data_IF_438968424757
#
_entry.id   IF_438968424757
#
_cell.length_a   1.000
_cell.length_b   1.000
_cell.length_c   1.000
_cell.angle_alpha   90.00
_cell.angle_beta   90.00
_cell.angle_gamma   90.00
#
_symmetry.space_group_name_H-M   'P 1'
#
loop_
_entity.id
_entity.type
_entity.pdbx_description
1 polymer ?
#
# COMPACT_ATOMS: atom_id res chain seq x y z
N UNK A 1 -18.05 -29.19 -18.86
CA UNK A 1 -17.36 -29.08 -17.14
C UNK A 1 -18.38 -27.60 -17.28
N UNK A 2 -19.00 -27.79 -16.48
CA UNK A 2 -19.73 -26.36 -15.60
C UNK A 2 -18.48 -25.56 -14.90
N UNK A 3 -18.17 -24.15 -15.28
CA UNK A 3 -17.40 -23.32 -14.72
C UNK A 3 -17.91 -23.04 -14.05
N UNK A 4 -17.61 -23.25 -12.50
CA UNK A 4 -18.46 -22.50 -11.01
C UNK A 4 -18.88 -20.99 -11.64
N UNK A 5 -19.88 -20.40 -11.29
CA UNK A 5 -20.38 -19.47 -11.20
C UNK A 5 -19.29 -18.59 -9.88
N UNK A 6 -18.41 -18.42 -9.65
CA UNK A 6 -18.15 -17.12 -8.93
C UNK A 6 -19.15 -15.95 -8.66
N UNK A 7 -20.10 -16.08 -7.88
CA UNK A 7 -20.66 -15.00 -7.61
C UNK A 7 -20.13 -14.98 -5.99
N UNK A 8 -19.28 -14.43 -6.11
CA UNK A 8 -18.34 -13.82 -4.96
C UNK A 8 -19.35 -12.03 -4.79
N UNK A 9 -20.09 -12.03 -3.76
CA UNK A 9 -20.85 -10.93 -3.38
C UNK A 9 -19.41 -9.70 -3.45
N UNK A 10 -19.69 -9.24 -4.63
CA UNK A 10 -18.55 -8.07 -4.39
C UNK A 10 -18.95 -6.66 -3.77
N UNK A 11 -18.45 -6.84 -2.70
CA UNK A 11 -18.71 -5.60 -1.39
C UNK A 11 -17.76 -4.63 -2.25
N UNK A 12 -18.21 -3.39 -2.85
CA UNK A 12 -17.95 -1.95 -3.01
C UNK A 12 -18.28 -1.06 -2.69
N UNK A 13 -16.94 -0.94 -1.68
CA UNK A 13 -17.67 0.55 -0.54
C UNK A 13 -17.57 1.70 -1.59
N UNK A 14 -18.37 2.83 -1.06
CA UNK A 14 -17.95 4.10 -1.60
C UNK A 14 -16.67 4.95 -1.67
N UNK A 15 -16.11 5.32 -2.03
CA UNK A 15 -14.85 6.68 -2.19
C UNK A 15 -14.72 6.91 -0.56
N UNK A 16 -13.63 6.91 0.40
CA UNK A 16 -13.49 7.02 1.53
C UNK A 16 -13.98 8.96 1.48
N UNK A 17 -14.23 9.59 2.58
CA UNK A 17 -14.31 10.41 3.08
C UNK A 17 -13.34 11.49 2.86
N UNK A 18 -12.99 12.68 3.22
CA UNK A 18 -11.98 13.38 3.19
C UNK A 18 -11.31 13.41 4.82
N UNK A 19 -11.98 13.21 5.57
CA UNK A 19 -11.63 13.82 6.94
C UNK A 19 -10.87 11.89 7.21
N UNK A 20 -11.60 10.63 6.49
CA UNK A 20 -10.84 9.35 6.72
C UNK A 20 -9.15 9.29 5.64
N UNK A 21 -9.38 9.77 4.25
CA UNK A 21 -8.26 10.12 3.48
C UNK A 21 -7.04 10.76 4.12
N UNK A 22 -7.46 11.81 5.01
CA UNK A 22 -6.54 12.76 5.97
C UNK A 22 -5.81 12.19 7.04
N UNK A 23 -6.69 11.30 7.68
CA UNK A 23 -6.54 10.64 9.00
C UNK A 23 -5.50 9.35 8.89
N UNK A 24 -5.88 8.67 7.61
CA UNK A 24 -4.78 7.60 6.88
C UNK A 24 -3.83 8.42 6.96
N UNK A 25 -3.30 9.55 6.01
CA UNK A 25 -2.31 10.15 5.58
C UNK A 25 -1.03 10.52 7.04
N UNK A 26 -1.75 10.97 7.72
CA UNK A 26 -1.77 11.36 9.47
C UNK A 26 -0.94 10.17 10.10
N UNK A 27 -1.63 9.04 10.51
CA UNK A 27 -1.24 7.87 10.45
C UNK A 27 0.29 7.08 10.34
N UNK A 28 0.04 7.01 8.83
CA UNK A 28 1.34 6.85 7.91
C UNK A 28 2.01 7.50 8.03
N UNK A 29 1.99 9.17 8.54
CA UNK A 29 3.41 9.90 8.74
C UNK A 29 3.82 9.77 10.12
N UNK A 30 3.54 9.19 10.94
CA UNK A 30 3.79 9.17 12.10
C UNK A 30 4.40 7.21 12.24
N UNK A 31 4.37 6.80 10.85
CA UNK A 31 5.18 5.66 10.77
C UNK A 31 4.56 4.30 11.20
N UNK A 32 3.07 4.55 11.13
CA UNK A 32 2.00 3.26 12.07
C UNK A 32 2.06 2.50 10.74
N UNK A 33 1.91 0.98 10.81
CA UNK A 33 1.73 0.22 9.60
C UNK A 33 -0.29 0.38 9.45
N UNK A 34 -0.42 0.64 8.35
CA UNK A 34 -1.87 1.11 8.05
C UNK A 34 -2.60 -0.05 7.09
N UNK A 35 -3.37 -0.93 7.28
CA UNK A 35 -4.44 -1.81 6.57
C UNK A 35 -5.29 -1.43 5.86
N UNK A 36 -5.51 -1.41 5.18
CA UNK A 36 -6.85 -0.48 3.88
C UNK A 36 -7.71 -1.20 2.98
N UNK A 37 -9.05 -1.02 3.44
CA UNK A 37 -9.61 -1.55 2.52
C UNK A 37 -10.89 -0.70 2.37
N UNK A 38 -10.29 -0.07 0.81
CA UNK A 38 -11.45 0.79 -0.01
C UNK A 38 -12.53 0.02 -0.93
N UNK A 39 -13.43 0.98 -1.62
CA UNK A 39 -13.86 0.81 -2.35
C UNK A 39 -14.02 -0.67 -3.02
N UNK A 40 -13.93 -0.91 -4.60
CA UNK A 40 -13.60 -2.55 -5.25
C UNK A 40 -12.40 -3.25 -4.82
N UNK A 41 -12.06 -4.50 -5.09
CA UNK A 41 -11.32 -5.05 -4.85
C UNK A 41 -10.18 -4.94 -6.58
N UNK A 42 -9.09 -4.65 -6.39
CA UNK A 42 -7.91 -5.20 -7.35
C UNK A 42 -8.33 -6.04 -8.61
N UNK A 43 -8.74 -5.83 -9.49
CA UNK A 43 -8.47 -7.08 -10.82
C UNK A 43 -7.09 -7.27 -11.43
N UNK A 44 -6.56 -8.30 -10.58
CA UNK A 44 -4.77 -8.70 -11.11
C UNK A 44 -4.01 -8.27 -9.71
N UNK A 45 -2.62 -8.57 -10.54
CA UNK A 45 -1.70 -9.68 -9.10
C UNK A 45 -1.13 -8.54 -8.37
N UNK A 46 -1.79 -7.15 -8.18
CA UNK A 46 -0.87 -6.10 -7.47
C UNK A 46 -2.28 -5.58 -6.58
N UNK A 47 -2.00 -5.17 -5.56
CA UNK A 47 -2.36 -4.37 -4.64
C UNK A 47 -2.01 -3.00 -5.18
N UNK A 48 -3.29 -2.14 -5.55
CA UNK A 48 -3.30 -0.79 -6.04
C UNK A 48 -3.56 0.44 -5.46
N UNK A 49 -3.81 0.29 -4.15
CA UNK A 49 -4.72 0.79 -3.09
C UNK A 49 -5.95 0.40 -2.30
N UNK A 50 -6.51 -0.06 -3.04
CA UNK A 50 -8.01 -0.53 -2.17
C UNK A 50 -7.76 -1.75 -1.23
N UNK A 51 -6.82 -2.62 -1.51
CA UNK A 51 -6.85 -3.81 -0.90
C UNK A 51 -5.06 -3.51 -0.26
N UNK A 52 -4.37 -3.01 0.23
CA UNK A 52 -3.72 -2.10 0.62
C UNK A 52 -3.06 -2.99 1.79
N UNK A 53 -1.55 -2.35 2.57
CA UNK A 53 -0.99 -2.40 3.54
C UNK A 53 0.37 -1.25 3.25
N UNK A 54 0.05 0.07 3.94
CA UNK A 54 0.44 1.16 3.61
C UNK A 54 1.81 1.57 4.53
N UNK A 55 2.70 1.72 4.89
CA UNK A 55 4.18 2.23 5.66
C UNK A 55 4.79 3.26 4.95
N UNK A 56 5.52 4.16 5.92
CA UNK A 56 6.56 4.79 5.34
C UNK A 56 7.87 4.53 4.70
N UNK A 57 7.93 4.92 3.57
CA UNK A 57 9.72 3.80 2.68
C UNK A 57 10.76 4.68 3.38
N UNK A 58 10.98 6.27 4.07
CA UNK A 58 11.93 6.39 4.70
C UNK A 58 12.22 6.20 6.12
N UNK A 59 11.64 5.26 6.85
CA UNK A 59 11.70 4.88 8.58
C UNK A 59 12.67 3.13 7.84
N UNK A 60 11.87 2.41 8.73
CA UNK A 60 12.29 0.78 8.89
C UNK A 60 12.38 0.53 7.84
N UNK A 61 13.28 -0.66 7.54
CA UNK A 61 13.49 -1.49 6.48
C UNK A 61 12.13 -2.75 6.43
N UNK A 62 11.08 -2.07 5.19
CA UNK A 62 9.73 -2.39 5.44
C UNK A 62 9.47 -3.85 5.60
N UNK A 63 10.20 -4.49 4.89
CA UNK A 63 10.19 -6.00 4.63
C UNK A 63 10.87 -6.50 6.17
N UNK A 64 11.48 -6.17 6.88
CA UNK A 64 11.83 -6.69 7.78
C UNK A 64 11.00 -6.67 8.88
N UNK A 65 11.22 -5.32 9.16
CA UNK A 65 9.89 -4.99 10.15
C UNK A 65 8.34 -5.59 10.33
N UNK A 66 7.83 -5.90 8.30
CA UNK A 66 6.99 -6.58 8.32
C UNK A 66 6.85 -8.55 8.85
N UNK A 67 8.20 -8.39 8.80
CA UNK A 67 8.13 -9.74 8.82
C UNK A 67 8.48 -10.11 10.54
N UNK A 68 9.15 -9.54 11.32
CA UNK A 68 9.22 -9.50 12.67
C UNK A 68 8.00 -9.37 13.32
N UNK A 69 7.37 -7.91 12.66
CA UNK A 69 5.47 -7.72 13.46
C UNK A 69 4.70 -9.11 12.86
N UNK A 70 5.08 -10.00 12.09
CA UNK A 70 4.13 -10.99 11.41
C UNK A 70 3.21 -10.48 10.64
N UNK A 71 3.28 -9.56 10.06
CA UNK A 71 2.22 -8.51 9.27
C UNK A 71 2.36 -9.33 7.52
N UNK A 72 3.57 -9.37 7.25
CA UNK A 72 4.26 -10.64 6.24
C UNK A 72 5.34 -11.60 6.38
N UNK A 73 4.66 -13.03 6.76
CA UNK A 73 5.82 -13.59 6.87
C UNK A 73 6.93 -14.20 5.05
N UNK A 74 7.11 -13.24 4.72
CA UNK A 74 8.12 -14.11 3.04
C UNK A 74 9.56 -13.64 3.64
N UNK A 75 10.09 -13.80 2.22
CA UNK A 75 11.34 -14.19 1.96
C UNK A 75 11.91 -12.40 2.49
N UNK A 76 12.95 -12.45 3.09
CA UNK A 76 13.21 -11.24 3.29
C UNK A 76 13.98 -10.18 2.25
N UNK A 77 14.47 -11.15 0.93
CA UNK A 77 14.60 -10.44 0.00
C UNK A 77 13.85 -10.26 -0.99
N UNK A 78 12.59 -10.43 -1.11
CA UNK A 78 11.87 -10.05 -1.59
C UNK A 78 10.98 -8.69 -1.25
N UNK A 79 11.45 -7.88 -2.55
CA UNK A 79 11.49 -6.42 -2.36
C UNK A 79 9.26 -5.93 -2.49
N UNK A 80 9.63 -5.46 -1.74
CA UNK A 80 8.05 -4.46 -1.54
C UNK A 80 7.56 -3.34 -2.62
N UNK A 81 6.24 -2.86 -3.13
CA UNK A 81 6.52 -1.76 -3.99
C UNK A 81 6.41 -0.66 -3.47
N UNK A 82 6.52 0.42 -3.84
CA UNK A 82 5.99 1.41 -3.48
C UNK A 82 5.07 2.45 -4.39
N UNK A 83 4.01 3.17 -3.79
CA UNK A 83 2.74 4.02 -4.69
C UNK A 83 3.34 5.81 -4.86
N UNK A 84 3.61 6.52 -5.65
CA UNK A 84 3.78 8.07 -5.28
C UNK A 84 2.69 8.67 -6.24
N UNK A 85 2.85 10.04 -6.09
CA UNK A 85 1.92 10.63 -7.19
C UNK A 85 2.59 11.02 -8.51
N UNK A 86 2.68 11.09 -9.74
CA UNK A 86 3.04 10.80 -10.83
C UNK A 86 3.90 12.33 -11.19
N UNK A 87 3.47 12.98 -10.62
CA UNK A 87 4.19 14.33 -10.07
C UNK A 87 5.32 14.52 -9.97
N UNK A 88 5.91 13.58 -9.09
CA UNK A 88 6.90 13.36 -8.19
C UNK A 88 7.76 11.86 -8.26
N UNK A 89 7.87 11.14 -9.96
CA UNK A 89 8.13 10.24 -10.51
C UNK A 89 10.01 10.48 -10.39
N UNK A 90 9.86 11.78 -11.08
CA UNK A 90 11.07 12.18 -11.49
C UNK A 90 11.94 12.73 -10.50
N UNK A 91 11.44 13.05 -9.32
CA UNK A 91 11.88 13.58 -7.97
C UNK A 91 13.04 12.42 -7.27
N UNK A 92 12.37 11.16 -7.54
CA UNK A 92 12.64 10.25 -6.56
C UNK A 92 13.35 8.87 -7.72
N UNK A 93 12.80 8.64 -8.67
CA UNK A 93 13.09 7.79 -9.77
C UNK A 93 13.91 8.33 -10.96
N UNK A 94 14.92 7.66 -11.37
CA UNK A 94 16.19 8.02 -12.61
C UNK A 94 15.32 8.24 -14.27
N UNK A 95 14.34 7.40 -13.88
CA UNK A 95 14.07 6.69 -15.82
C UNK A 95 12.55 6.75 -14.89
N UNK A 96 11.53 7.08 -15.29
CA UNK A 96 10.40 7.18 -14.20
C UNK A 96 9.26 7.07 -15.96
N UNK A 97 8.63 6.35 -15.75
CA UNK A 97 7.58 5.81 -16.82
C UNK A 97 6.32 5.60 -16.38
N UNK A 98 4.72 6.18 -16.84
CA UNK A 98 3.70 5.93 -16.16
C UNK A 98 3.41 4.70 -15.46
N UNK A 99 3.15 4.48 -14.22
CA UNK A 99 3.27 2.67 -14.08
C UNK A 99 1.79 2.75 -13.13
N UNK A 100 0.70 3.06 -13.43
CA UNK A 100 -0.55 2.91 -12.87
C UNK A 100 -0.96 1.43 -12.14
N UNK A 101 -0.45 0.30 -12.64
CA UNK A 101 -0.37 -0.61 -12.60
C UNK A 101 1.08 -1.33 -11.80
N UNK A 102 1.64 -0.82 -11.18
CA UNK A 102 3.01 -1.38 -10.83
C UNK A 102 3.88 -2.43 -11.25
N UNK A 103 3.82 -2.08 -12.29
CA UNK A 103 4.65 -3.09 -13.54
C UNK A 103 6.05 -2.98 -13.50
N UNK A 104 6.64 -1.85 -13.40
CA UNK A 104 7.75 -0.81 -13.74
C UNK A 104 8.90 -0.89 -12.64
N UNK A 105 10.27 -0.76 -12.69
CA UNK A 105 10.75 -0.96 -11.87
C UNK A 105 11.67 0.50 -12.10
N UNK A 106 12.67 1.24 -11.36
CA UNK A 106 13.70 2.01 -11.89
C UNK A 106 14.67 2.13 -11.01
N UNK A 107 15.83 2.72 -11.15
CA UNK A 107 16.91 2.87 -10.16
C UNK A 107 16.31 4.63 -9.36
N UNK A 108 17.09 4.03 -8.39
CA UNK A 108 17.17 5.82 -7.89
C UNK A 108 17.74 7.19 -7.96
N UNK A 109 17.23 8.50 -8.03
CA UNK A 109 17.92 9.48 -7.72
C UNK A 109 18.35 9.73 -6.15
N UNK A 110 19.48 10.48 -5.72
CA UNK A 110 20.45 10.54 -4.40
C UNK A 110 19.28 11.00 -3.96
N UNK A 111 18.03 12.02 -4.34
CA UNK A 111 16.46 12.13 -3.07
C UNK A 111 15.95 11.08 -3.01
N UNK A 112 15.86 9.67 -4.27
CA UNK A 112 15.09 9.05 -4.12
C UNK A 112 15.66 7.78 -3.27
N UNK A 113 17.07 7.49 -3.01
CA UNK A 113 17.80 6.68 -1.68
C UNK A 113 17.46 7.49 -0.56
N UNK A 114 17.37 8.55 -0.10
CA UNK A 114 17.13 8.77 0.74
C UNK A 114 15.75 8.54 1.45
N UNK A 115 14.45 9.30 0.55
CA UNK A 115 13.38 9.21 0.80
C UNK A 115 12.50 7.63 1.09
N UNK A 116 13.09 6.15 0.01
CA UNK A 116 12.73 5.19 -0.25
C UNK A 116 13.85 4.20 0.31
N UNK A 117 14.62 4.59 1.32
CA UNK A 117 15.69 3.94 1.99
C UNK A 117 15.05 2.64 2.50
N UNK A 118 14.00 2.48 3.05
CA UNK A 118 13.34 1.18 3.24
C UNK A 118 12.89 0.08 2.64
N UNK A 119 12.80 0.20 1.38
CA UNK A 119 12.36 -0.43 0.38
C UNK A 119 13.11 -0.65 -1.04
N UNK A 120 14.21 0.08 -0.60
CA UNK A 120 15.46 -0.24 -2.21
C UNK A 120 15.67 -1.57 -2.22
N UNK A 121 15.75 -2.48 -3.37
CA UNK A 121 16.10 -3.37 -3.76
C UNK A 121 17.50 -3.97 -3.46
N UNK A 122 18.07 -4.78 -2.93
CA UNK A 122 19.43 -5.37 -3.15
C UNK A 122 20.02 -5.10 -4.42
N UNK A 123 19.88 -4.82 -5.65
CA UNK A 123 19.92 -4.32 -7.04
C UNK A 123 19.86 -2.71 -7.32
N UNK A 124 19.50 -1.96 -6.17
CA UNK A 124 19.38 -0.58 -6.22
C UNK A 124 17.87 -0.20 -6.90
N UNK A 125 17.17 -0.89 -7.39
CA UNK A 125 15.96 -0.73 -8.04
C UNK A 125 14.43 -0.53 -6.81
N UNK A 126 13.63 -0.11 -7.13
CA UNK A 126 12.55 -0.07 -6.59
C UNK A 126 11.52 -0.39 -7.65
N UNK A 127 10.43 -1.05 -7.31
CA UNK A 127 9.44 -1.67 -8.15
C UNK A 127 8.05 -0.34 -7.59
N UNK A 128 7.52 0.74 -8.91
CA UNK A 128 6.86 1.42 -8.01
C UNK A 128 5.62 1.78 -9.28
N UNK A 129 4.49 2.09 -8.63
CA UNK A 129 3.10 2.94 -9.11
C UNK A 129 2.89 4.07 -8.83
N UNK A 130 2.67 4.50 -10.10
CA UNK A 130 2.16 6.28 -10.56
C UNK A 130 1.11 6.56 -10.07
N UNK A 131 0.23 7.40 -9.59
CA UNK A 131 -1.10 7.74 -8.99
C UNK A 131 -1.35 9.11 -9.60
N UNK A 132 -2.63 9.19 -10.08
CA UNK A 132 -2.70 10.57 -10.44
C UNK A 132 -4.10 11.31 -9.92
N UNK A 133 -5.27 10.44 -9.75
CA UNK A 133 -5.71 10.87 -9.71
C UNK A 133 -7.05 10.03 -8.53
N UNK A 134 -7.97 10.07 -8.48
CA UNK A 134 -8.84 9.30 -6.93
C UNK A 134 -8.59 9.66 -5.72
N UNK A 135 -8.83 8.93 -5.00
CA UNK A 135 -9.10 9.18 -3.56
C UNK A 135 -7.20 9.01 -3.00
N UNK A 136 -6.79 8.03 -3.67
CA UNK A 136 -5.70 7.63 -3.47
C UNK A 136 -4.32 8.72 -3.78
N UNK A 137 -4.94 9.45 -4.36
CA UNK A 137 -3.74 10.46 -5.10
C UNK A 137 -4.55 11.81 -4.02
N UNK A 138 -5.28 11.88 -3.58
CA UNK A 138 -5.19 12.73 -2.24
C UNK A 138 -4.83 12.28 -0.86
N UNK A 139 -4.70 11.02 -0.51
CA UNK A 139 -3.79 10.75 0.45
C UNK A 139 -2.36 10.72 0.32
N UNK A 140 -1.90 10.75 -0.79
CA UNK A 140 -0.31 10.89 -1.21
C UNK A 140 -0.22 12.35 -1.10
N UNK A 141 -0.97 12.86 -1.77
CA UNK A 141 -0.85 14.49 -1.56
C UNK A 141 -1.36 14.92 0.29
N UNK A 142 -1.65 14.83 1.01
CA UNK A 142 -1.81 14.90 2.03
C UNK A 142 -0.74 14.19 2.68
N UNK A 143 0.16 13.12 2.37
CA UNK A 143 1.08 12.56 3.29
C UNK A 143 2.37 13.11 2.67
N UNK A 144 2.40 13.89 1.33
CA UNK A 144 3.43 14.85 1.20
C UNK A 144 3.44 16.26 1.85
N UNK A 145 2.25 16.33 2.31
CA UNK A 145 2.56 17.72 3.27
C UNK A 145 2.88 17.30 4.34
N UNK A 146 3.06 16.36 4.63
CA UNK A 146 3.01 16.16 6.32
C UNK A 146 4.92 15.49 6.43
N UNK A 147 5.39 14.84 5.17
CA UNK A 147 6.36 14.45 5.18
C UNK A 147 7.26 15.13 4.32
N UNK A 148 7.10 15.57 3.16
CA UNK A 148 7.66 16.15 2.06
C UNK A 148 7.64 15.09 0.82
N UNK A 149 7.25 13.86 1.00
CA UNK A 149 7.20 12.99 0.44
C UNK A 149 5.60 12.28 0.26
N UNK A 150 5.90 12.32 -1.14
CA UNK A 150 4.30 11.32 -1.82
C UNK A 150 4.66 10.02 -1.80
N UNK A 151 5.45 9.34 -1.36
CA UNK A 151 5.52 7.67 -1.53
C UNK A 151 5.18 7.21 -0.34
N UNK A 152 5.03 6.30 -0.43
CA UNK A 152 4.51 4.87 0.65
C UNK A 152 4.80 3.79 0.10
N UNK A 153 5.28 2.84 1.14
CA UNK A 153 5.37 1.65 0.85
C UNK A 153 3.62 1.14 0.26
N UNK A 154 3.51 0.16 -0.31
CA UNK A 154 1.91 -0.37 -0.91
C UNK A 154 2.11 -1.61 -1.02
N UNK A 155 1.63 -2.67 -0.13
CA UNK A 155 1.58 -4.29 -0.19
C UNK A 155 0.48 -4.73 -0.41
N UNK A 156 -0.09 -5.91 -0.50
CA UNK A 156 -1.74 -6.38 -0.79
C UNK A 156 -1.49 -6.97 0.10
N UNK A 157 -3.45 -6.54 0.87
CA UNK A 157 -3.81 -6.91 1.58
C UNK A 157 -4.34 -8.51 2.04
N UNK A 158 -3.54 -8.96 2.49
CA UNK A 158 -3.66 -10.76 2.85
C UNK A 158 -2.69 -11.15 3.69
N UNK A 159 -2.93 -12.08 4.11
CA UNK A 159 -2.35 -12.93 4.91
C UNK A 159 -1.26 -14.08 3.71
N UNK A 160 -0.17 -14.21 4.52
CA UNK A 160 1.05 -15.35 3.83
C UNK A 160 0.07 -16.61 3.14
N UNK A 161 0.54 -16.66 1.95
CA UNK A 161 -0.27 -17.88 0.98
C UNK A 161 -1.73 -17.68 0.54
N UNK A 162 -2.63 -16.53 1.40
CA UNK A 162 -3.65 -16.35 0.90
C UNK A 162 -4.00 -15.31 -0.38
N UNK A 163 -5.04 -15.25 -1.22
CA UNK A 163 -5.15 -14.41 -2.01
C UNK A 163 -5.60 -13.03 -1.12
N UNK A 164 -5.58 -11.95 -2.18
CA UNK A 164 -5.79 -10.55 -1.88
C UNK A 164 -7.42 -10.88 -0.98
N UNK A 165 -7.47 -10.08 0.02
CA UNK A 165 -8.71 -9.86 0.69
C UNK A 165 -9.46 -9.14 -0.24
N UNK A 166 -11.17 -9.85 -0.35
CA UNK A 166 -11.72 -9.59 -1.04
C UNK A 166 -13.13 -9.30 -0.20
N UNK A 167 -13.79 -9.75 0.66
CA UNK A 167 -14.63 -9.16 1.84
C UNK A 167 -14.24 -8.31 2.58
N UNK A 168 -14.64 -7.49 3.08
CA UNK A 168 -14.68 -7.00 4.87
C UNK A 168 -14.31 -8.08 5.58
N UNK A 169 -14.96 -9.24 5.80
CA UNK A 169 -14.70 -10.13 6.16
C UNK A 169 -13.39 -11.22 6.56
N UNK A 170 -13.09 -11.17 4.77
CA UNK A 170 -11.48 -11.75 5.25
C UNK A 170 -10.43 -10.63 5.67
N UNK A 171 -10.83 -8.77 5.69
CA UNK A 171 -10.29 -7.68 6.24
C UNK A 171 -9.80 -7.90 7.13
N UNK A 172 -11.19 -8.19 8.43
CA UNK A 172 -11.08 -8.31 9.78
C UNK A 172 -10.41 -9.59 10.31
N UNK A 173 -10.51 -10.52 9.44
CA UNK A 173 -9.45 -11.87 9.46
C UNK A 173 -8.09 -11.18 9.73
N UNK A 174 -7.65 -10.51 8.75
CA UNK A 174 -6.40 -10.39 8.43
C UNK A 174 -6.02 -9.60 9.43
N UNK A 175 -6.79 -8.42 10.17
CA UNK A 175 -6.02 -7.77 10.81
C UNK A 175 -6.03 -8.39 12.53
N UNK A 176 -6.85 -9.38 12.87
CA UNK A 176 -6.74 -10.00 14.23
C UNK A 176 -5.60 -10.92 13.86
N UNK A 177 -5.18 -11.57 12.64
CA UNK A 177 -4.22 -12.32 12.49
C UNK A 177 -2.74 -11.64 12.50
N UNK A 178 -2.80 -10.83 11.31
CA UNK A 178 -1.46 -9.90 11.74
C UNK A 178 -1.20 -8.64 11.99
N UNK A 179 -2.31 -7.92 12.96
CA UNK A 179 -2.22 -6.76 13.94
C UNK A 179 -1.76 -5.94 13.71
N UNK A 180 -1.79 -5.06 12.15
CA UNK A 180 -1.10 -4.26 11.32
C UNK A 180 -1.88 -2.58 13.14
N UNK A 181 -1.39 -1.73 12.60
CA UNK A 181 -1.11 -1.00 13.49
C UNK A 181 -2.84 0.17 13.66
N UNK A 182 -3.35 -0.14 12.64
CA UNK A 182 -4.50 0.61 12.20
C UNK A 182 -5.46 -0.31 11.33
N UNK A 183 -6.43 -0.36 10.88
CA UNK A 183 -7.06 -1.31 9.74
C UNK A 183 -8.54 -0.43 9.24
N UNK A 184 -8.47 0.41 8.19
CA UNK A 184 -9.31 1.05 7.98
C UNK A 184 -10.43 0.21 6.94
N UNK A 185 -11.96 0.11 7.11
CA UNK A 185 -12.62 -0.69 6.07
C UNK A 185 -13.38 0.71 5.41
N UNK A 186 -13.82 1.43 4.71
CA UNK A 186 -13.95 2.56 4.16
C UNK A 186 -13.99 3.87 4.88
N UNK A 187 -14.96 3.98 5.65
CA UNK A 187 -14.68 5.23 6.45
C UNK A 187 -14.30 4.96 8.12
N UNK A 188 -14.60 3.65 8.26
CA UNK A 188 -14.60 3.16 9.52
C UNK A 188 -12.97 2.64 9.91
N UNK A 189 -12.46 3.12 10.93
CA UNK A 189 -11.47 2.29 11.83
C UNK A 189 -12.01 1.04 12.84
N UNK A 190 -11.24 -0.29 11.87
CA UNK A 190 -11.81 -1.64 12.48
C UNK A 190 -10.81 -1.51 14.00
N UNK A 191 -11.65 -1.66 15.10
CA UNK A 191 -10.54 -1.72 16.38
C UNK A 191 -10.96 -3.10 17.00
N UNK A 192 -9.38 -3.54 17.25
CA UNK A 192 -9.01 -5.23 16.92
C UNK A 192 -9.33 -5.13 18.50
N UNK A 193 -10.27 -6.32 18.93
CA UNK A 193 -10.43 -6.38 20.36
C UNK A 193 -9.41 -7.19 21.28
#
# INVERSE_FOLDING_TARGET
ADIPKYQADVEILPQPKFVTIAKMAEEISRGLIVANHQMGAEIGPRALGNRSIFYRPDMANAPKLFNIRGIKKREWWRPYGISLLQEDANRFLTTPVPSPYMLHTSTLTEEGKKALSGVVHVDGTVRYQTVENDWYALMLMQLKRLTGSSAVVNTSLNSFGKPLSHTIEDTKKFAEEAKPDLTFIGDDIYAQV
#
